data_IF_331653815726
#
_entry.id   IF_331653815726
#
_cell.length_a   1.000
_cell.length_b   1.000
_cell.length_c   1.000
_cell.angle_alpha   90.00
_cell.angle_beta   90.00
_cell.angle_gamma   90.00
#
_symmetry.space_group_name_H-M   'P 1'
#
loop_
_entity.id
_entity.type
_entity.pdbx_description
1 polymer ?
#
# COMPACT_ATOMS: atom_id res chain seq x y z
N UNK A 1 -3.67 -38.05 14.23
CA UNK A 1 -4.92 -36.79 13.39
C UNK A 1 -3.87 -35.73 13.32
N UNK A 2 -4.31 -34.88 12.37
CA UNK A 2 -3.39 -34.39 11.58
C UNK A 2 -3.77 -32.82 12.33
N UNK A 3 -2.77 -32.05 13.39
CA UNK A 3 -3.40 -30.68 13.86
C UNK A 3 -4.55 -30.05 13.32
N UNK A 4 -5.25 -29.48 13.87
CA UNK A 4 -6.07 -28.80 12.68
C UNK A 4 -5.23 -27.04 13.39
N UNK A 5 -4.45 -27.27 12.36
CA UNK A 5 -4.03 -25.80 12.78
C UNK A 5 -4.87 -24.82 12.87
N UNK A 6 -5.56 -24.10 13.66
CA UNK A 6 -6.13 -22.65 13.82
C UNK A 6 -5.79 -21.85 13.50
N UNK A 7 -6.12 -21.81 11.50
CA UNK A 7 -5.86 -20.68 11.30
C UNK A 7 -6.18 -19.22 11.32
N UNK A 8 -5.45 -18.55 11.76
CA UNK A 8 -6.18 -17.33 12.63
C UNK A 8 -6.86 -16.81 11.04
N UNK A 9 -7.64 -15.24 11.27
CA UNK A 9 -8.82 -15.21 10.61
C UNK A 9 -8.73 -13.70 10.73
N UNK A 10 -8.27 -12.49 10.08
CA UNK A 10 -8.30 -11.41 9.67
C UNK A 10 -9.48 -11.03 9.32
N UNK A 11 -10.70 -10.13 10.22
CA UNK A 11 -12.22 -9.70 9.68
C UNK A 11 -12.11 -8.25 9.69
N UNK A 12 -12.68 -7.79 8.68
CA UNK A 12 -12.90 -6.68 8.20
C UNK A 12 -13.75 -6.35 7.89
N UNK A 13 -15.06 -6.02 8.83
CA UNK A 13 -16.89 -5.90 8.50
C UNK A 13 -16.97 -7.54 7.93
N UNK A 14 -17.48 -7.94 7.22
CA UNK A 14 -17.55 -9.38 6.62
C UNK A 14 -16.63 -9.73 6.09
N UNK A 15 -15.43 -9.02 5.13
CA UNK A 15 -14.11 -9.60 5.02
C UNK A 15 -13.63 -10.68 5.28
N UNK A 16 -12.95 -11.80 4.88
CA UNK A 16 -12.20 -12.64 5.87
C UNK A 16 -11.09 -12.85 4.87
N UNK A 17 -9.71 -12.71 5.82
CA UNK A 17 -8.36 -12.59 5.31
C UNK A 17 -7.73 -13.61 6.02
N UNK A 18 -7.39 -14.70 5.51
CA UNK A 18 -6.98 -15.44 5.97
C UNK A 18 -5.51 -15.32 6.29
N UNK A 19 -4.64 -16.24 7.83
CA UNK A 19 -3.57 -16.16 8.31
C UNK A 19 -3.06 -14.68 8.49
N UNK A 20 -1.77 -14.26 7.67
CA UNK A 20 -1.19 -12.77 8.27
C UNK A 20 -1.21 -12.19 7.11
N UNK A 21 -2.52 -11.36 7.10
CA UNK A 21 -2.60 -10.26 5.49
C UNK A 21 -1.45 -9.63 5.25
N UNK A 22 -1.01 -9.61 4.05
CA UNK A 22 -0.49 -8.53 3.34
C UNK A 22 -1.00 -7.37 2.45
N UNK A 23 -1.25 -6.71 2.44
CA UNK A 23 -2.11 -5.33 1.94
C UNK A 23 -1.08 -4.66 1.24
N UNK A 24 -1.40 -4.18 0.47
CA UNK A 24 -0.79 -2.97 -1.15
C UNK A 24 -1.38 -2.01 -0.54
N UNK A 25 -0.53 -0.61 -0.26
CA UNK A 25 -0.94 0.60 -0.13
C UNK A 25 -1.09 1.51 -0.96
N UNK A 26 -2.26 2.09 -0.96
CA UNK A 26 -2.86 3.51 -1.64
C UNK A 26 -1.50 4.44 -2.24
N UNK A 27 -1.11 4.63 -3.06
CA UNK A 27 -0.02 5.48 -3.32
C UNK A 27 -0.55 6.40 -4.76
N UNK A 28 -0.49 7.33 -4.61
CA UNK A 28 -0.76 8.71 -5.79
C UNK A 28 0.14 8.16 -6.97
N UNK A 29 -0.66 8.33 -8.13
CA UNK A 29 0.16 7.64 -9.74
C UNK A 29 0.88 6.79 -9.55
N UNK A 30 1.02 5.27 -8.75
CA UNK A 30 0.87 4.15 -8.55
C UNK A 30 0.28 3.07 -8.70
N UNK A 31 -0.82 2.92 -7.45
CA UNK A 31 -1.56 1.80 -7.38
C UNK A 31 -2.68 2.37 -8.13
N UNK A 32 -2.51 2.00 -9.42
CA UNK A 32 -3.61 1.88 -10.72
C UNK A 32 -4.13 0.61 -10.91
N UNK A 33 -4.94 0.23 -11.70
CA UNK A 33 -5.36 -0.96 -11.84
C UNK A 33 -4.40 -1.71 -12.65
N UNK A 34 -3.32 -1.40 -13.73
CA UNK A 34 -2.62 -2.02 -13.96
C UNK A 34 -1.76 -2.56 -12.73
N UNK A 35 -0.91 -1.69 -11.86
CA UNK A 35 -0.11 -2.11 -10.97
C UNK A 35 -0.52 -3.27 -9.88
N UNK A 36 -1.87 -2.92 -9.19
CA UNK A 36 -2.77 -3.85 -8.97
C UNK A 36 -2.57 -4.98 -9.46
N UNK A 37 -3.09 -5.26 -10.62
CA UNK A 37 -3.45 -6.77 -11.13
C UNK A 37 -1.51 -7.22 -10.51
N UNK A 38 -0.91 -6.82 -10.88
CA UNK A 38 0.19 -7.41 -10.84
C UNK A 38 1.11 -7.95 -9.77
N UNK A 39 0.29 -6.69 -8.39
CA UNK A 39 0.47 -7.27 -6.86
C UNK A 39 -0.32 -8.59 -6.51
N UNK A 40 -1.59 -8.45 -6.61
CA UNK A 40 -2.58 -9.43 -7.08
C UNK A 40 -2.02 -10.58 -7.42
N UNK A 41 -1.71 -10.84 -8.26
CA UNK A 41 -0.91 -11.70 -9.21
C UNK A 41 0.58 -12.66 -8.56
N UNK A 42 0.94 -11.58 -7.49
CA UNK A 42 1.91 -11.92 -6.93
C UNK A 42 1.47 -11.60 -5.28
N UNK A 43 0.69 -11.82 -4.72
CA UNK A 43 -0.44 -12.49 -3.58
C UNK A 43 -0.35 -11.39 -2.61
N UNK A 44 -0.69 -10.29 -2.82
CA UNK A 44 -1.07 -9.45 -2.34
C UNK A 44 -2.90 -9.79 -1.93
N UNK A 45 -2.91 -9.74 -0.37
CA UNK A 45 -4.43 -9.88 -0.30
C UNK A 45 -5.35 -8.94 0.25
N UNK A 46 -5.04 -7.70 0.29
CA UNK A 46 -6.09 -6.85 -0.24
C UNK A 46 -5.05 -5.37 -0.76
N UNK A 47 -6.45 -5.01 -1.73
CA UNK A 47 -5.46 -3.79 -2.06
C UNK A 47 -6.48 -2.81 -1.87
N UNK A 48 -5.86 -1.54 -1.95
CA UNK A 48 -6.52 -0.14 -1.94
C UNK A 48 -6.34 0.75 -3.68
N UNK A 49 -7.58 1.29 -3.68
CA UNK A 49 -7.23 2.39 -5.41
C UNK A 49 -5.87 3.58 -4.36
N UNK A 50 -5.86 4.18 -6.05
CA UNK A 50 -5.57 5.82 -5.69
C UNK A 50 -6.33 6.28 -3.92
N UNK A 51 -6.30 7.67 -3.82
CA UNK A 51 -6.71 8.31 -2.71
C UNK A 51 -7.80 9.19 -3.80
N UNK A 52 -8.98 9.61 -3.22
CA UNK A 52 -9.68 10.50 -4.38
C UNK A 52 -10.39 11.37 -3.75
N UNK A 53 -9.97 12.84 -3.71
CA UNK A 53 -10.36 13.96 -3.45
C UNK A 53 -11.95 13.70 -3.76
N UNK A 54 -12.80 13.88 -2.42
CA UNK A 54 -13.94 13.46 -2.09
C UNK A 54 -14.83 15.04 -2.85
N UNK A 55 -13.81 16.41 -2.73
CA UNK A 55 -14.51 17.07 -3.73
C UNK A 55 -14.39 16.66 -5.50
N UNK A 56 -13.34 16.31 -6.20
CA UNK A 56 -13.19 16.05 -6.92
C UNK A 56 -14.36 14.64 -7.60
N UNK A 57 -14.69 14.00 -6.29
CA UNK A 57 -15.96 13.08 -6.89
C UNK A 57 -17.01 13.87 -6.94
N UNK A 58 -17.12 14.88 -6.27
CA UNK A 58 -18.67 15.34 -6.41
C UNK A 58 -18.48 16.16 -7.51
N UNK A 59 -17.63 16.81 -8.25
CA UNK A 59 -17.73 17.67 -9.16
C UNK A 59 -17.52 16.83 -10.31
N UNK A 60 -18.03 15.62 -10.12
CA UNK A 60 -17.53 14.76 -11.19
C UNK A 60 -16.43 14.93 -12.44
N UNK A 61 -15.09 15.11 -11.22
CA UNK A 61 -13.79 15.14 -12.39
C UNK A 61 -13.39 14.33 -13.10
N UNK A 62 -13.06 14.39 -14.07
CA UNK A 62 -12.97 13.11 -14.51
C UNK A 62 -11.74 11.99 -14.10
N UNK A 63 -10.79 12.38 -13.79
CA UNK A 63 -9.15 12.12 -13.06
C UNK A 63 -10.08 11.62 -11.85
N UNK A 64 -10.51 11.75 -11.00
CA UNK A 64 -11.58 10.92 -9.98
C UNK A 64 -11.69 9.66 -9.98
N UNK A 65 -12.98 10.32 -11.25
CA UNK A 65 -13.77 8.98 -11.62
C UNK A 65 -12.90 8.18 -12.41
N UNK A 66 -12.03 8.46 -12.84
CA UNK A 66 -11.04 7.27 -13.35
C UNK A 66 -10.39 6.22 -12.09
N UNK A 67 -9.93 6.86 -11.01
CA UNK A 67 -9.08 6.43 -9.74
C UNK A 67 -10.48 5.13 -9.50
N UNK A 68 -12.14 5.43 -9.48
CA UNK A 68 -13.14 4.70 -9.28
C UNK A 68 -12.83 3.30 -9.73
N UNK A 69 -11.88 2.80 -11.09
CA UNK A 69 -12.31 1.81 -11.57
C UNK A 69 -11.67 0.49 -10.52
N UNK A 70 -12.31 -0.91 -10.50
CA UNK A 70 -11.68 -1.88 -9.92
C UNK A 70 -12.33 -2.75 -10.58
N UNK A 71 -11.73 -4.14 -10.73
CA UNK A 71 -12.03 -5.33 -11.41
C UNK A 71 -12.38 -6.36 -10.49
N UNK A 72 -13.18 -7.33 -10.57
CA UNK A 72 -13.34 -8.09 -9.99
C UNK A 72 -12.12 -9.59 -9.80
N UNK A 73 -11.15 -9.91 -10.47
CA UNK A 73 -10.04 -10.14 -9.84
C UNK A 73 -9.23 -9.51 -9.14
N UNK A 74 -9.56 -7.96 -8.84
CA UNK A 74 -8.51 -7.39 -7.70
C UNK A 74 -9.19 -7.34 -6.38
N UNK A 75 -10.68 -8.00 -5.98
CA UNK A 75 -11.12 -8.64 -4.95
C UNK A 75 -10.35 -9.18 -3.65
N UNK A 76 -10.16 -8.49 -2.55
CA UNK A 76 -10.90 -8.00 -1.86
C UNK A 76 -10.18 -6.29 -2.03
N UNK A 77 -10.81 -5.69 -2.38
CA UNK A 77 -10.29 -4.21 -2.71
C UNK A 77 -11.67 -2.90 -2.11
N UNK A 78 -10.19 -2.35 -1.21
CA UNK A 78 -10.76 -0.81 -0.79
C UNK A 78 -10.31 -0.06 -2.13
N UNK A 79 -11.82 1.14 -1.96
CA UNK A 79 -11.75 2.63 -2.84
C UNK A 79 -11.07 3.53 -1.55
N UNK A 80 -9.99 4.27 -1.92
CA UNK A 80 -9.56 5.26 -0.66
C UNK A 80 -9.98 6.98 -1.18
N UNK A 81 -10.80 7.72 -0.16
CA UNK A 81 -11.27 8.88 -0.59
C UNK A 81 -10.64 9.68 0.75
N UNK A 82 -10.09 11.07 0.37
CA UNK A 82 -9.89 12.21 1.12
C UNK A 82 -10.43 13.05 1.26
N UNK A 83 -10.67 13.89 2.46
CA UNK A 83 -11.38 15.11 2.62
C UNK A 83 -11.38 15.72 3.60
N UNK A 84 -11.81 17.01 3.72
CA UNK A 84 -11.72 17.97 4.84
C UNK A 84 -13.30 18.69 5.28
N UNK A 85 -14.14 18.24 4.66
CA UNK A 85 -15.74 18.41 4.81
C UNK A 85 -16.87 17.40 5.18
N UNK A 86 -17.39 17.50 6.01
CA UNK A 86 -18.33 16.39 6.21
C UNK A 86 -19.23 16.08 5.00
N UNK A 87 -19.87 16.81 4.56
CA UNK A 87 -20.95 16.36 3.48
C UNK A 87 -20.15 15.96 2.18
N UNK A 88 -19.48 16.80 2.00
CA UNK A 88 -18.42 16.03 0.91
C UNK A 88 -18.19 14.60 0.97
N UNK A 89 -18.14 14.37 2.09
CA UNK A 89 -16.81 13.02 2.31
C UNK A 89 -18.26 12.07 2.42
N UNK A 90 -19.68 12.18 2.80
CA UNK A 90 -20.55 11.65 3.14
C UNK A 90 -21.34 11.26 1.30
N UNK A 91 -21.22 12.69 0.30
CA UNK A 91 -21.67 12.54 -0.58
C UNK A 91 -20.46 11.05 -1.78
N UNK A 92 -19.21 11.64 -1.41
CA UNK A 92 -18.25 10.80 -2.23
C UNK A 92 -18.51 9.32 -1.60
N UNK A 93 -18.08 8.88 -0.05
CA UNK A 93 -19.37 8.00 0.30
C UNK A 93 -20.34 6.79 -0.28
N UNK A 94 -21.52 7.40 -0.82
CA UNK A 94 -22.36 6.90 -1.65
C UNK A 94 -22.19 6.78 -2.77
N UNK A 95 -21.07 7.41 -3.13
CA UNK A 95 -20.45 7.00 -4.54
C UNK A 95 -19.77 5.95 -4.78
N UNK A 96 -19.07 5.60 -3.87
CA UNK A 96 -17.76 4.94 -3.60
C UNK A 96 -18.71 3.84 -3.76
N UNK A 97 -19.89 3.35 -2.65
CA UNK A 97 -20.75 2.25 -2.25
C UNK A 97 -21.58 2.09 -3.46
N UNK A 98 -21.86 2.68 -4.76
CA UNK A 98 -22.48 2.57 -5.69
C UNK A 98 -21.63 1.76 -6.59
N UNK A 99 -20.19 1.68 -6.95
CA UNK A 99 -19.20 1.49 -7.32
C UNK A 99 -18.86 -0.56 -6.93
N UNK A 100 -19.56 -0.55 -5.64
CA UNK A 100 -19.93 -2.11 -5.32
C UNK A 100 -18.12 -2.19 -5.03
N UNK A 101 -17.21 -1.69 -4.28
CA UNK A 101 -15.90 -1.96 -3.93
C UNK A 101 -16.29 -3.02 -2.29
N UNK A 102 -15.24 -3.76 -1.78
CA UNK A 102 -15.35 -4.33 -0.75
C UNK A 102 -15.57 -3.93 0.68
N UNK A 103 -14.83 -2.53 0.61
CA UNK A 103 -14.47 -1.67 1.99
C UNK A 103 -14.44 -0.33 1.11
N UNK A 104 -14.78 0.86 1.94
CA UNK A 104 -14.38 2.26 1.86
C UNK A 104 -13.09 2.40 2.71
N UNK A 105 -12.25 3.16 2.28
CA UNK A 105 -11.14 3.58 3.17
C UNK A 105 -11.14 5.05 3.02
N UNK A 106 -10.64 5.37 4.47
CA UNK A 106 -10.40 6.95 4.57
C UNK A 106 -8.82 7.35 4.46
N UNK A 107 -8.28 8.25 4.16
CA UNK A 107 -7.26 8.93 4.12
C UNK A 107 -7.18 9.92 5.23
N UNK A 108 -6.53 9.61 6.18
CA UNK A 108 -5.77 11.10 6.72
C UNK A 108 -3.83 10.62 7.39
N UNK A 109 -3.70 10.28 6.24
CA UNK A 109 -2.32 10.19 6.03
C UNK A 109 -1.10 10.91 5.36
N UNK A 110 -1.96 11.25 4.02
CA UNK A 110 -1.51 11.67 2.86
C UNK A 110 -0.34 13.28 3.46
N UNK A 111 0.65 13.13 3.64
CA UNK A 111 1.48 14.20 3.94
C UNK A 111 1.74 15.61 3.09
N UNK A 112 1.20 15.23 1.74
CA UNK A 112 1.73 16.95 0.62
C UNK A 112 0.80 17.75 1.25
N UNK A 113 2.16 18.90 1.27
CA UNK A 113 1.52 20.24 1.84
C UNK A 113 0.14 20.28 1.17
N UNK A 114 -0.20 20.71 -0.20
CA UNK A 114 -1.65 20.83 -0.64
C UNK A 114 -2.75 20.00 -0.60
N UNK A 115 -2.63 18.97 0.59
CA UNK A 115 -3.67 17.95 1.06
C UNK A 115 -3.74 18.59 2.51
N UNK A 116 -2.77 18.70 2.92
CA UNK A 116 -2.75 18.47 4.39
C UNK A 116 -2.89 20.54 4.77
N UNK A 117 -2.77 21.41 4.27
CA UNK A 117 -3.11 22.55 4.55
C UNK A 117 -4.91 22.78 3.91
N UNK A 118 -5.35 22.14 3.82
CA UNK A 118 -6.62 22.05 3.69
C UNK A 118 -7.34 22.03 4.58
N UNK A 119 -6.76 21.30 5.52
CA UNK A 119 -7.53 19.90 6.38
C UNK A 119 -7.82 19.03 6.12
N UNK A 120 -7.37 18.44 5.20
CA UNK A 120 -7.56 16.88 4.61
C UNK A 120 -6.44 16.28 4.75
N UNK A 121 -6.33 14.77 4.38
CA UNK A 121 -5.26 13.80 4.71
C UNK A 121 -4.43 13.89 6.32
N UNK A 122 -3.57 13.67 6.09
CA UNK A 122 -2.73 14.08 7.17
C UNK A 122 -2.96 15.29 7.97
N UNK A 123 -3.34 16.46 7.57
CA UNK A 123 -3.80 17.93 8.04
C UNK A 123 -5.03 17.70 9.19
N UNK A 124 -5.58 16.45 8.72
CA UNK A 124 -6.86 16.17 10.13
C UNK A 124 -6.42 15.73 11.27
N UNK A 125 -5.24 15.44 11.40
CA UNK A 125 -4.26 15.13 12.82
C UNK A 125 -3.87 16.05 13.78
N UNK A 126 -4.23 17.43 13.52
CA UNK A 126 -4.38 18.65 13.88
C UNK A 126 -5.91 18.71 14.62
N UNK A 127 -7.20 18.41 14.45
CA UNK A 127 -8.15 18.42 15.22
C UNK A 127 -8.59 17.13 15.06
N UNK A 128 -8.63 16.27 16.51
CA UNK A 128 -9.30 14.94 16.10
C UNK A 128 -10.85 14.82 16.53
N UNK A 129 -11.27 16.00 16.99
CA UNK A 129 -12.73 16.30 16.86
C UNK A 129 -13.55 16.11 15.15
N UNK A 130 -12.68 17.01 14.61
CA UNK A 130 -12.80 17.07 12.81
C UNK A 130 -12.83 15.53 12.55
N UNK A 131 -11.49 15.03 13.33
CA UNK A 131 -11.46 13.53 12.45
C UNK A 131 -12.43 12.53 12.70
N UNK A 132 -13.08 12.68 13.75
CA UNK A 132 -14.33 11.71 14.84
C UNK A 132 -15.59 12.35 13.30
N UNK A 133 -15.72 13.85 13.48
CA UNK A 133 -16.96 13.58 12.32
C UNK A 133 -16.83 13.63 11.10
N UNK A 134 -15.53 13.69 10.40
CA UNK A 134 -15.31 13.26 9.38
C UNK A 134 -15.53 11.71 9.14
N UNK A 135 -14.78 11.17 10.17
CA UNK A 135 -15.51 9.43 9.94
C UNK A 135 -16.54 9.04 10.17
N UNK A 136 -17.79 9.69 10.76
CA UNK A 136 -18.86 9.32 11.61
C UNK A 136 -19.43 9.63 10.19
N UNK A 137 -19.53 10.54 9.57
CA UNK A 137 -20.08 11.07 8.15
C UNK A 137 -20.12 9.63 7.24
N UNK A 138 -18.86 9.38 7.03
CA UNK A 138 -18.33 7.82 6.21
C UNK A 138 -19.37 7.09 6.54
N UNK A 139 -19.21 6.47 7.84
CA UNK A 139 -19.68 5.65 8.37
C UNK A 139 -21.20 5.34 8.26
N UNK A 140 -21.92 6.57 8.50
CA UNK A 140 -23.39 6.53 8.57
C UNK A 140 -24.04 7.04 6.92
N UNK A 141 -22.84 7.19 6.19
CA UNK A 141 -23.13 7.23 4.09
C UNK A 141 -23.07 6.34 3.47
N UNK A 142 -22.72 4.88 3.87
CA UNK A 142 -22.26 3.59 3.49
C UNK A 142 -22.13 1.99 3.98
N UNK A 143 -23.17 1.49 3.56
CA UNK A 143 -23.28 -0.11 3.80
C UNK A 143 -21.83 -0.92 4.12
N UNK A 144 -20.94 -0.46 3.49
CA UNK A 144 -19.45 -0.64 3.33
C UNK A 144 -18.76 -0.85 4.69
N UNK A 145 -17.89 -1.82 4.99
CA UNK A 145 -17.09 -1.75 6.02
C UNK A 145 -16.05 -0.54 6.22
N UNK A 146 -16.25 0.74 6.70
CA UNK A 146 -15.60 1.45 6.69
C UNK A 146 -13.69 1.16 7.45
N UNK A 147 -12.48 1.36 6.66
CA UNK A 147 -11.60 1.54 7.45
C UNK A 147 -10.11 2.56 7.24
N UNK A 148 -9.43 2.91 8.11
CA UNK A 148 -8.88 4.51 8.25
C UNK A 148 -7.62 3.89 7.83
N UNK A 149 -6.72 4.65 6.73
CA UNK A 149 -5.09 5.15 7.12
C UNK A 149 -4.50 5.95 7.65
N UNK A 150 -3.66 5.80 8.39
CA UNK A 150 -3.44 7.57 9.21
C UNK A 150 -1.79 7.42 9.59
N UNK A 151 -1.49 8.30 10.33
CA UNK A 151 0.23 8.55 10.88
C UNK A 151 0.21 8.59 11.75
N UNK A 152 1.06 8.40 12.78
CA UNK A 152 1.37 8.22 14.20
C UNK A 152 1.25 9.89 15.05
N UNK A 153 1.34 10.78 13.89
CA UNK A 153 0.83 12.19 14.24
C UNK A 153 0.96 13.31 13.17
N UNK A 154 0.91 14.73 13.76
CA UNK A 154 0.98 15.59 12.86
C UNK A 154 2.64 15.88 13.28
N UNK A 155 3.38 15.75 14.01
CA UNK A 155 4.89 15.95 14.18
C UNK A 155 5.45 15.09 15.55
N UNK A 156 6.40 15.69 15.84
CA UNK A 156 7.25 14.95 16.90
C UNK A 156 6.52 15.35 18.15
N UNK A 157 6.16 16.07 18.67
CA UNK A 157 5.81 16.74 20.07
C UNK A 157 4.01 16.33 19.90
N UNK A 158 3.42 16.09 18.70
CA UNK A 158 1.80 15.56 18.80
C UNK A 158 1.87 14.50 17.74
N UNK A 159 2.38 13.10 18.77
CA UNK A 159 2.05 11.96 18.13
C UNK A 159 0.89 11.41 18.92
N UNK A 160 -0.02 11.06 18.75
CA UNK A 160 -1.65 10.86 19.04
C UNK A 160 -2.61 9.83 18.64
N UNK A 161 -1.88 9.15 18.39
CA UNK A 161 -2.38 7.57 17.71
C UNK A 161 -2.76 6.76 18.32
N UNK A 162 -2.41 6.76 19.97
CA UNK A 162 -3.50 5.82 20.59
C UNK A 162 -4.61 6.20 20.95
N UNK A 163 -4.75 7.63 21.00
CA UNK A 163 -6.42 8.46 21.15
C UNK A 163 -7.31 8.42 19.78
N UNK A 164 -6.27 8.67 18.79
CA UNK A 164 -7.14 8.70 17.30
C UNK A 164 -7.67 7.48 17.03
N UNK A 165 -6.76 6.26 17.80
CA UNK A 165 -7.07 4.56 17.45
C UNK A 165 -8.51 4.57 18.41
N UNK A 166 -8.96 4.50 19.48
CA UNK A 166 -9.66 4.70 20.13
C UNK A 166 -11.26 5.13 19.74
N UNK A 167 -10.64 6.44 19.35
CA UNK A 167 -11.92 7.70 18.73
C UNK A 167 -12.52 6.87 17.75
N UNK A 168 -11.63 6.52 16.89
CA UNK A 168 -11.98 6.47 15.45
C UNK A 168 -12.22 5.04 15.88
N UNK A 169 -12.55 4.06 16.37
CA UNK A 169 -12.79 2.54 16.76
C UNK A 169 -14.42 2.77 17.35
N UNK A 170 -14.42 3.61 18.50
CA UNK A 170 -15.84 4.08 18.95
C UNK A 170 -16.33 4.30 18.02
N UNK A 171 -16.25 5.31 16.92
CA UNK A 171 -16.88 5.77 15.77
C UNK A 171 -17.57 4.54 14.72
N UNK A 172 -17.17 3.45 14.67
CA UNK A 172 -17.79 2.37 14.11
C UNK A 172 -16.81 1.95 12.75
N UNK A 173 -15.12 2.12 12.82
CA UNK A 173 -14.25 1.96 11.68
C UNK A 173 -14.36 0.21 12.16
N UNK A 174 -13.77 -0.27 10.86
CA UNK A 174 -13.96 -2.02 10.83
C UNK A 174 -12.38 -2.51 10.96
N UNK A 175 -11.01 -1.20 10.57
CA UNK A 175 -9.77 -2.05 10.38
C UNK A 175 -8.88 -0.40 10.59
N UNK A 176 -8.05 -0.20 10.99
CA UNK A 176 -6.41 0.76 11.29
C UNK A 176 -5.08 0.33 10.73
N UNK A 177 -4.94 1.36 9.50
CA UNK A 177 -3.56 0.85 8.92
C UNK A 177 -2.78 2.27 9.31
N UNK A 178 -1.28 2.01 9.88
CA UNK A 178 -0.76 3.16 10.64
C UNK A 178 0.40 3.38 10.37
N UNK A 179 1.08 4.26 9.63
CA UNK A 179 2.19 4.66 9.03
C UNK A 179 3.41 4.65 10.29
N UNK A 180 4.34 4.00 10.80
CA UNK A 180 5.33 4.52 11.20
C UNK A 180 6.11 5.88 11.44
N UNK A 181 5.59 6.84 11.00
CA UNK A 181 5.93 8.20 11.00
C UNK A 181 4.87 9.17 10.92
N UNK A 182 5.21 10.36 11.38
CA UNK A 182 4.38 11.68 11.89
C UNK A 182 4.43 12.52 10.08
N UNK A 183 3.49 13.21 10.11
CA UNK A 183 2.92 13.98 8.77
C UNK A 183 4.38 14.83 8.47
N UNK A 184 5.12 15.65 9.87
CA UNK A 184 5.96 15.94 9.27
C UNK A 184 7.40 15.75 9.34
N UNK A 185 7.66 14.42 9.04
CA UNK A 185 9.04 13.14 8.78
C UNK A 185 8.14 13.11 7.13
N UNK A 186 7.17 13.23 6.86
CA UNK A 186 6.75 12.83 5.55
C UNK A 186 7.98 11.16 5.04
N UNK A 187 8.73 10.99 4.52
CA UNK A 187 9.24 9.90 4.14
C UNK A 187 10.95 9.74 4.55
N UNK A 188 11.45 10.59 5.66
CA UNK A 188 12.87 10.72 6.81
C UNK A 188 12.73 10.05 7.76
N UNK A 189 14.24 9.38 8.30
CA UNK A 189 14.26 8.24 9.50
C UNK A 189 13.45 7.51 9.34
N UNK A 190 13.48 6.96 10.05
CA UNK A 190 12.72 4.93 10.27
C UNK A 190 11.35 5.23 11.06
N UNK A 191 10.30 4.31 10.20
CA UNK A 191 9.26 4.36 10.54
C UNK A 191 9.29 3.64 12.38
N UNK A 192 9.07 4.04 13.07
CA UNK A 192 8.64 3.79 14.54
C UNK A 192 7.47 2.68 14.74
N UNK A 193 7.79 1.43 15.14
CA UNK A 193 6.31 0.47 15.32
C UNK A 193 6.25 0.47 16.66
N UNK A 194 7.29 0.86 17.60
CA UNK A 194 6.37 1.00 18.97
C UNK A 194 5.00 1.26 19.08
N UNK A 195 4.91 3.04 18.73
CA UNK A 195 3.46 3.35 18.75
C UNK A 195 2.54 2.01 18.49
N UNK A 196 3.00 1.91 16.96
CA UNK A 196 1.73 0.71 16.56
C UNK A 196 1.81 -0.36 17.13
N UNK A 197 2.63 -0.82 18.10
CA UNK A 197 2.30 -1.95 18.96
C UNK A 197 1.41 -1.23 19.97
N UNK A 198 1.93 -0.03 20.84
CA UNK A 198 0.79 0.05 21.92
C UNK A 198 -0.38 0.45 21.87
N UNK A 199 -0.32 0.56 20.31
CA UNK A 199 -2.26 0.76 19.67
C UNK A 199 -2.52 -1.03 19.32
N UNK A 200 -1.89 -1.94 19.27
CA UNK A 200 -2.18 -3.32 19.38
C UNK A 200 -2.30 -3.84 20.55
N UNK A 201 -1.87 -3.33 21.51
CA UNK A 201 -1.28 -4.02 23.12
C UNK A 201 -2.43 -3.34 23.27
N UNK A 202 -3.07 -2.38 23.25
CA UNK A 202 -4.58 -1.25 24.03
C UNK A 202 -6.02 -2.47 24.58
N UNK A 203 -6.13 -2.97 25.29
CA UNK A 203 -7.13 -3.76 25.38
C UNK A 203 -8.08 -3.22 25.16
N UNK A 204 -8.88 -1.81 25.00
CA UNK A 204 -9.50 -1.52 24.50
C UNK A 204 -9.95 -1.37 22.80
N UNK A 205 -8.65 -1.84 22.39
CA UNK A 205 -8.56 -1.76 20.70
C UNK A 205 -8.99 -3.37 20.24
N UNK A 206 -9.93 -3.42 19.54
CA UNK A 206 -10.85 -4.78 19.14
C UNK A 206 -10.63 -5.48 17.40
N UNK A 207 -10.75 -4.02 16.96
CA UNK A 207 -10.28 -3.84 15.35
C UNK A 207 -9.11 -3.97 14.49
N UNK A 208 -9.03 -5.38 13.99
CA UNK A 208 -7.51 -5.03 13.01
C UNK A 208 -6.89 -4.10 13.08
N UNK A 209 -5.44 -4.27 13.51
CA UNK A 209 -4.17 -3.09 13.51
C UNK A 209 -3.39 -3.35 12.41
N UNK A 210 -3.03 -2.56 11.38
CA UNK A 210 -1.66 -2.86 10.06
C UNK A 210 -0.69 -2.22 10.24
N UNK A 211 0.16 -2.59 10.69
CA UNK A 211 1.65 -1.65 10.22
C UNK A 211 2.27 -1.59 8.85
N UNK A 212 2.59 -0.19 8.59
CA UNK A 212 2.91 0.08 7.97
C UNK A 212 4.07 0.90 7.57
N UNK A 213 4.95 0.75 6.84
CA UNK A 213 6.58 1.81 6.70
C UNK A 213 7.47 0.73 7.15
N UNK A 214 8.64 1.33 6.14
CA UNK A 214 9.79 0.46 5.97
C UNK A 214 10.05 -1.39 5.63
N UNK A 215 8.81 -1.58 5.40
CA UNK A 215 8.97 -3.25 5.32
C UNK A 215 9.22 -3.61 3.80
N UNK A 216 10.55 -4.06 3.96
CA UNK A 216 11.30 -4.21 2.27
C UNK A 216 11.90 -5.54 2.14
N UNK A 217 11.75 -6.46 3.01
CA UNK A 217 12.13 -7.88 3.18
C UNK A 217 11.24 -9.03 3.55
N UNK A 218 11.30 -10.09 3.56
CA UNK A 218 10.80 -11.77 4.02
C UNK A 218 11.10 -11.02 5.24
N UNK A 219 12.43 -11.12 5.67
CA UNK A 219 12.65 -11.23 7.18
C UNK A 219 12.03 -9.87 8.10
N UNK A 220 12.22 -8.54 7.47
CA UNK A 220 11.89 -7.94 8.55
C UNK A 220 10.06 -7.98 8.54
N UNK A 221 9.53 -8.19 7.73
CA UNK A 221 8.24 -8.64 7.76
C UNK A 221 8.09 -9.92 8.89
N UNK A 222 8.61 -10.74 8.81
CA UNK A 222 8.24 -11.57 10.13
C UNK A 222 9.07 -11.10 11.38
N UNK A 223 10.12 -10.18 11.41
CA UNK A 223 10.63 -9.70 12.67
C UNK A 223 9.47 -8.70 13.48
N UNK A 224 8.77 -8.39 12.29
CA UNK A 224 7.97 -7.05 12.91
C UNK A 224 6.77 -7.27 13.01
N UNK A 225 6.26 -8.46 12.47
CA UNK A 225 5.04 -9.64 12.85
C UNK A 225 5.24 -10.04 14.59
N UNK A 226 6.38 -10.36 15.20
CA UNK A 226 6.54 -11.22 16.47
C UNK A 226 6.83 -10.09 17.03
N UNK A 227 7.28 -9.12 17.16
CA UNK A 227 7.72 -8.04 18.00
C UNK A 227 6.73 -6.56 18.29
N UNK A 228 6.04 -6.76 17.21
CA UNK A 228 4.83 -5.69 17.41
C UNK A 228 3.31 -6.49 16.97
N UNK A 229 3.25 -7.56 16.96
CA UNK A 229 2.58 -8.17 17.58
C UNK A 229 0.98 -7.83 16.30
N UNK A 230 1.25 -6.81 15.39
CA UNK A 230 0.24 -6.69 14.11
C UNK A 230 -0.75 -7.40 13.69
N UNK A 231 -1.84 -7.29 13.01
CA UNK A 231 -2.60 -8.33 12.06
C UNK A 231 -2.75 -8.68 10.90
N UNK A 232 -1.32 -7.86 10.20
CA UNK A 232 -1.09 -7.85 9.09
C UNK A 232 -0.07 -6.51 8.78
N UNK A 233 0.27 -6.59 7.74
CA UNK A 233 1.42 -5.89 7.04
C UNK A 233 1.12 -5.21 5.71
N UNK A 234 0.91 -3.37 6.05
CA UNK A 234 0.48 -2.77 4.45
C UNK A 234 2.02 -2.65 3.59
N UNK A 235 2.35 -2.85 2.91
CA UNK A 235 3.07 -2.78 1.74
C UNK A 235 3.31 -1.54 0.87
N UNK A 236 4.27 -0.74 1.10
CA UNK A 236 3.99 0.57 -0.34
C UNK A 236 5.02 0.22 -1.56
N UNK A 237 6.20 1.42 -1.01
CA UNK A 237 7.48 1.75 -2.33
C UNK A 237 8.22 0.28 -2.38
N UNK A 238 8.09 -0.83 -1.78
CA UNK A 238 8.85 -1.64 -1.68
C UNK A 238 8.25 -2.56 -3.01
N UNK A 239 7.01 -2.50 -3.17
CA UNK A 239 6.27 -3.22 -4.37
C UNK A 239 6.58 -2.54 -5.36
N UNK A 240 7.10 -1.37 -5.38
CA UNK A 240 7.44 -0.71 -6.82
C UNK A 240 7.92 -1.12 -7.30
N UNK A 241 8.26 -1.68 -8.68
CA UNK A 241 8.49 -2.56 -9.66
C UNK A 241 9.62 -3.61 -8.95
N UNK A 242 8.45 -3.94 -8.03
CA UNK A 242 9.11 -5.68 -7.77
C UNK A 242 7.76 -6.38 -6.99
N UNK A 243 7.04 -6.30 -6.95
CA UNK A 243 5.75 -7.14 -6.83
C UNK A 243 5.87 -8.33 -6.18
N UNK A 244 6.95 -9.25 -6.50
CA UNK A 244 7.54 -10.70 -5.83
C UNK A 244 7.18 -10.49 -3.86
N UNK A 245 7.80 -9.51 -3.51
CA UNK A 245 7.83 -8.77 -2.32
C UNK A 245 6.69 -9.68 -1.68
N UNK A 246 5.10 -9.60 -1.79
CA UNK A 246 4.41 -10.72 -1.18
C UNK A 246 4.24 -11.48 -0.96
N UNK A 247 4.54 -12.49 -2.62
CA UNK A 247 5.04 -13.75 -2.44
C UNK A 247 6.21 -14.16 -1.57
N UNK A 248 7.02 -13.46 -1.74
CA UNK A 248 8.05 -13.66 -0.57
C UNK A 248 8.09 -13.85 0.49
N UNK A 249 7.20 -12.72 1.01
CA UNK A 249 6.69 -12.73 2.40
C UNK A 249 6.21 -13.54 2.94
N UNK A 250 4.92 -13.82 2.04
CA UNK A 250 3.77 -14.88 2.07
C UNK A 250 5.10 -16.85 2.65
N UNK A 251 5.72 -16.94 1.28
CA UNK A 251 6.42 -18.36 0.86
C UNK A 251 7.58 -18.17 2.71
N UNK A 252 8.30 -16.83 2.98
CA UNK A 252 8.88 -17.16 4.57
C UNK A 252 8.27 -17.05 5.47
N UNK A 253 7.20 -16.93 5.95
CA UNK A 253 6.29 -16.70 6.77
C UNK A 253 5.59 -18.22 7.29
N UNK A 254 5.49 -18.56 5.97
CA UNK A 254 5.20 -20.74 5.91
C UNK A 254 5.99 -21.69 6.05
N UNK A 255 7.39 -21.52 5.71
CA UNK A 255 8.25 -22.09 5.58
C UNK A 255 9.46 -21.38 6.64
N UNK A 256 10.19 -20.85 6.62
CA UNK A 256 11.18 -20.01 7.39
C UNK A 256 12.08 -19.78 6.31
N UNK A 257 11.95 -20.08 4.61
CA UNK A 257 13.13 -20.35 3.63
C UNK A 257 12.38 -19.00 2.90
N UNK A 258 13.68 -18.61 2.42
CA UNK A 258 13.74 -17.61 1.03
C UNK A 258 13.79 -17.84 0.00
N UNK A 259 12.92 -17.59 -0.83
CA UNK A 259 12.75 -18.30 -2.36
C UNK A 259 13.69 -17.10 -2.48
N UNK A 260 14.12 -18.06 -3.92
CA UNK A 260 14.91 -17.55 -4.85
C UNK A 260 14.39 -16.10 -5.83
N UNK A 261 15.45 -15.05 -5.68
CA UNK A 261 14.77 -14.19 -6.43
C UNK A 261 14.44 -14.52 -7.90
N UNK A 262 13.41 -13.23 -8.22
CA UNK A 262 12.73 -13.37 -9.88
C UNK A 262 13.72 -13.27 -10.47
N UNK A 263 13.99 -14.55 -11.71
CA UNK A 263 14.78 -14.41 -12.93
C UNK A 263 14.83 -13.26 -13.79
N UNK A 264 15.75 -12.89 -14.74
CA UNK A 264 15.47 -11.98 -15.66
C UNK A 264 14.45 -12.32 -16.56
N UNK A 265 14.65 -13.35 -16.59
CA UNK A 265 12.91 -13.71 -17.62
C UNK A 265 11.77 -13.00 -17.25
N UNK A 266 11.31 -13.58 -15.48
CA UNK A 266 10.63 -13.05 -14.93
C UNK A 266 10.31 -11.85 -15.03
N UNK A 267 11.26 -10.96 -14.78
CA UNK A 267 11.18 -9.76 -14.62
C UNK A 267 10.65 -8.92 -15.89
N UNK A 268 11.47 -9.06 -16.89
CA UNK A 268 11.31 -8.81 -18.38
C UNK A 268 9.81 -9.07 -18.51
N UNK A 269 8.93 -10.36 -18.87
CA UNK A 269 7.52 -10.52 -18.52
C UNK A 269 6.79 -9.69 -18.03
N UNK A 270 6.96 -9.85 -16.45
CA UNK A 270 5.89 -8.77 -16.04
C UNK A 270 6.07 -7.39 -15.85
N UNK A 271 7.15 -6.78 -16.51
CA UNK A 271 7.67 -6.13 -17.02
C UNK A 271 6.28 -5.07 -18.26
N UNK A 272 6.73 -6.09 -19.23
CA UNK A 272 5.92 -5.93 -20.68
C UNK A 272 4.28 -5.95 -20.19
N UNK A 273 4.24 -7.17 -19.60
CA UNK A 273 2.77 -7.35 -18.54
C UNK A 273 2.08 -5.86 -18.21
N UNK A 274 2.90 -5.62 -17.34
CA UNK A 274 2.46 -4.14 -16.73
C UNK A 274 2.24 -3.06 -17.46
N UNK A 275 3.09 -2.82 -18.66
CA UNK A 275 3.63 -1.84 -19.50
C UNK A 275 2.01 -2.10 -20.24
N UNK A 276 1.93 -3.29 -20.61
CA UNK A 276 0.34 -3.88 -21.79
C UNK A 276 -0.72 -2.67 -21.22
N UNK A 277 -0.96 -3.59 -19.73
CA UNK A 277 -1.96 -3.21 -19.00
C UNK A 277 -2.30 -1.80 -18.59
N UNK A 278 -1.06 -1.22 -18.31
CA UNK A 278 -1.00 0.43 -18.13
C UNK A 278 -1.57 1.06 -19.87
N UNK A 279 -0.79 0.81 -20.60
CA UNK A 279 -0.89 1.48 -22.15
C UNK A 279 -2.82 1.06 -22.37
N UNK A 280 -3.14 -0.25 -21.85
CA UNK A 280 -4.79 -0.50 -22.16
C UNK A 280 -5.43 0.17 -21.58
N UNK A 281 -4.85 0.91 -20.08
CA UNK A 281 -6.27 1.37 -19.42
C UNK A 281 -5.79 3.31 -19.39
N UNK A 282 -4.79 3.57 -19.86
CA UNK A 282 -4.28 4.87 -19.53
C UNK A 282 -4.27 5.62 -21.08
N UNK A 283 -3.99 5.19 -22.32
CA UNK A 283 -3.42 4.95 -23.38
C UNK A 283 -1.98 5.70 -23.65
N UNK A 284 -1.56 5.71 -24.47
CA UNK A 284 -0.33 5.15 -25.08
C UNK A 284 0.37 6.12 -24.04
N UNK A 285 0.41 7.41 -24.21
CA UNK A 285 1.10 8.44 -23.72
C UNK A 285 1.54 8.14 -22.43
N UNK A 286 0.13 8.41 -21.62
CA UNK A 286 0.07 8.33 -20.14
C UNK A 286 1.42 6.96 -19.76
N UNK A 287 0.70 5.95 -19.83
CA UNK A 287 0.74 4.31 -19.60
C UNK A 287 2.27 4.07 -19.40
N UNK A 288 2.82 4.82 -20.83
CA UNK A 288 4.59 4.53 -21.11
C UNK A 288 5.03 5.49 -20.30
N UNK A 289 4.47 6.81 -19.84
CA UNK A 289 5.26 7.84 -19.47
C UNK A 289 5.47 7.25 -17.75
N UNK A 290 4.15 6.44 -16.91
CA UNK A 290 4.16 6.16 -15.71
C UNK A 290 4.79 4.93 -15.40
N UNK A 291 5.02 4.06 -16.48
CA UNK A 291 6.20 3.03 -16.05
C UNK A 291 7.54 3.10 -16.00
N UNK A 292 7.64 4.43 -16.04
CA UNK A 292 9.63 5.20 -15.91
C UNK A 292 9.98 4.83 -14.46
N UNK A 293 9.03 4.85 -13.66
CA UNK A 293 9.17 4.81 -12.24
C UNK A 293 9.59 3.22 -12.27
N UNK A 294 8.69 2.59 -12.37
CA UNK A 294 8.66 1.07 -12.20
C UNK A 294 10.40 0.23 -12.56
N UNK A 295 10.86 0.58 -13.82
CA UNK A 295 11.96 0.14 -14.05
C UNK A 295 12.61 0.10 -13.72
N UNK A 296 13.43 1.60 -12.68
CA UNK A 296 14.46 1.45 -11.85
C UNK A 296 14.68 -0.11 -11.37
N UNK A 297 13.64 -0.42 -10.42
CA UNK A 297 13.20 -1.26 -9.65
C UNK A 297 12.96 -2.73 -10.28
N UNK A 298 12.21 -3.18 -11.29
CA UNK A 298 12.40 -4.23 -12.15
C UNK A 298 13.81 -4.84 -12.48
N UNK A 299 14.45 -3.76 -13.22
CA UNK A 299 15.89 -4.45 -13.69
C UNK A 299 16.83 -3.62 -12.48
N UNK A 300 16.43 -4.13 -11.25
CA UNK A 300 17.30 -3.79 -10.07
C UNK A 300 18.70 -4.68 -10.10
N UNK A 301 20.03 -4.70 -9.73
CA UNK A 301 20.58 -5.91 -9.65
C UNK A 301 21.80 -6.31 -10.96
N UNK A 302 21.05 -5.75 -11.94
CA UNK A 302 21.83 -6.22 -13.33
C UNK A 302 23.27 -4.84 -13.26
N UNK A 303 24.07 -5.31 -13.48
CA UNK A 303 25.66 -4.81 -13.64
C UNK A 303 25.30 -3.66 -14.61
N UNK A 304 25.85 -2.57 -15.32
CA UNK A 304 25.94 -1.58 -16.12
C UNK A 304 24.68 -1.15 -17.31
N UNK A 305 23.43 -1.35 -15.92
CA UNK A 305 22.23 -1.23 -16.39
C UNK A 305 21.71 -0.02 -16.23
N UNK A 306 22.48 1.44 -15.84
CA UNK A 306 22.30 2.60 -16.33
C UNK A 306 21.54 3.27 -17.67
N UNK A 307 22.41 2.61 -18.17
CA UNK A 307 22.52 3.00 -19.61
C UNK A 307 21.29 2.29 -20.47
N UNK A 308 20.70 1.36 -20.34
CA UNK A 308 19.34 1.00 -20.54
C UNK A 308 17.98 1.41 -20.21
N UNK A 309 18.08 1.73 -18.75
CA UNK A 309 17.63 2.40 -17.80
C UNK A 309 17.07 4.01 -18.20
N UNK A 310 18.08 4.34 -18.84
CA UNK A 310 18.12 5.81 -19.58
C UNK A 310 17.35 5.55 -20.91
N UNK A 311 17.40 5.06 -21.86
CA UNK A 311 16.67 4.76 -22.88
C UNK A 311 15.41 4.72 -22.58
N UNK A 312 15.17 3.63 -21.88
CA UNK A 312 13.80 3.09 -21.49
C UNK A 312 13.29 4.40 -21.06
N UNK A 313 13.37 5.41 -20.58
CA UNK A 313 12.77 6.29 -20.11
C UNK A 313 12.74 7.80 -20.91
N UNK A 314 12.88 7.44 -21.91
CA UNK A 314 13.08 8.23 -22.95
C UNK A 314 11.91 7.89 -24.18
N UNK A 315 11.59 6.81 -24.38
CA UNK A 315 10.99 6.20 -25.04
C UNK A 315 9.60 6.50 -25.22
N UNK A 316 9.25 6.17 -26.33
CA UNK A 316 7.32 6.88 -26.21
C UNK A 316 6.11 5.67 -26.95
N UNK A 317 6.70 5.13 -27.49
CA UNK A 317 5.81 3.51 -28.24
C UNK A 317 6.17 2.26 -27.20
N UNK A 318 5.24 1.56 -27.07
CA UNK A 318 5.12 -0.06 -26.42
C UNK A 318 5.85 -0.60 -27.01
N UNK A 319 6.38 -0.68 -28.28
CA UNK A 319 7.02 -1.54 -29.30
C UNK A 319 8.80 -1.20 -29.18
N UNK A 320 9.01 0.24 -29.27
CA UNK A 320 10.38 0.61 -28.58
C UNK A 320 10.85 0.04 -27.38
N UNK A 321 10.18 -0.22 -26.13
CA UNK A 321 9.97 -0.69 -25.08
C UNK A 321 10.30 -1.71 -25.09
N UNK A 322 9.98 -2.29 -25.83
CA UNK A 322 9.72 -4.03 -25.43
C UNK A 322 11.12 -4.63 -26.29
N UNK A 323 11.37 -3.70 -27.36
CA UNK A 323 12.84 -4.49 -28.09
C UNK A 323 13.96 -3.74 -27.04
N UNK A 324 13.43 -2.58 -26.14
CA UNK A 324 14.52 -2.81 -25.00
C UNK A 324 14.54 -3.37 -23.98
N UNK A 325 13.60 -4.32 -24.04
CA UNK A 325 13.76 -4.91 -22.51
C UNK A 325 14.14 -6.77 -23.42
N UNK A 326 13.64 -6.62 -24.60
CA UNK A 326 14.87 -8.10 -25.23
C UNK A 326 15.88 -7.80 -25.54
N UNK A 327 16.56 -6.78 -25.53
CA UNK A 327 18.00 -6.56 -25.75
C UNK A 327 18.45 -6.65 -24.71
N UNK A 328 17.84 -6.30 -22.95
CA UNK A 328 18.45 -6.73 -22.15
C UNK A 328 18.16 -7.73 -21.89
N UNK A 329 17.65 -8.78 -22.13
CA UNK A 329 17.16 -10.32 -21.81
C UNK A 329 18.23 -11.30 -22.33
N UNK A 330 18.62 -10.89 -23.46
CA UNK A 330 19.58 -11.36 -24.50
C UNK A 330 21.09 -10.57 -23.75
N UNK A 331 21.25 -9.33 -23.63
CA UNK A 331 22.67 -9.20 -23.16
C UNK A 331 22.91 -9.79 -21.69
N UNK A 332 21.98 -9.82 -20.77
CA UNK A 332 22.17 -10.69 -19.40
C UNK A 332 21.66 -12.13 -19.69
N UNK A 333 21.48 -12.95 -20.46
CA UNK A 333 21.09 -13.99 -20.52
C UNK A 333 22.00 -14.79 -19.69
N UNK A 334 21.14 -15.74 -18.64
CA UNK A 334 21.82 -16.67 -17.73
C UNK A 334 22.50 -15.82 -16.54
N UNK A 335 22.16 -14.71 -16.46
CA UNK A 335 22.46 -13.55 -15.15
C UNK A 335 21.58 -14.47 -13.79
N UNK A 336 21.97 -14.64 -12.99
CA UNK A 336 21.32 -14.79 -11.19
C UNK A 336 21.45 -13.62 -10.63
N UNK A 337 20.19 -13.44 -9.94
CA UNK A 337 20.17 -12.45 -9.11
C UNK A 337 20.77 -13.00 -8.00
N UNK A 338 21.75 -12.28 -7.09
CA UNK A 338 22.10 -12.76 -5.59
C UNK A 338 21.33 -12.32 -4.84
N UNK A 339 20.21 -12.38 -3.61
CA UNK A 339 19.98 -11.28 -2.59
C UNK A 339 21.75 -11.38 -1.70
N UNK A 340 21.61 -9.90 -1.63
CA UNK A 340 22.47 -9.38 -0.56
C UNK A 340 21.71 -9.94 0.56
N UNK A 341 23.20 -10.34 1.66
CA UNK A 341 22.78 -11.04 3.07
C UNK A 341 22.81 -10.04 4.01
N UNK A 342 21.19 -9.81 4.18
CA UNK A 342 20.72 -8.86 5.41
C UNK A 342 21.62 -9.61 6.41
N UNK A 343 22.65 -8.83 7.01
CA UNK A 343 23.59 -8.84 8.25
C UNK A 343 22.20 -8.45 9.43
N UNK A 344 21.56 -9.41 10.18
CA UNK A 344 20.95 -9.64 11.09
C UNK A 344 21.58 -8.50 12.39
N UNK A 345 22.86 -8.10 12.28
CA UNK A 345 23.85 -8.04 13.35
C UNK A 345 23.42 -6.48 13.62
N UNK A 346 22.76 -5.70 12.83
CA UNK A 346 22.53 -4.07 12.79
C UNK A 346 21.15 -3.94 13.30
N UNK A 347 20.38 -5.09 13.34
CA UNK A 347 19.28 -4.73 13.54
C UNK A 347 19.07 -4.90 15.38
N UNK A 348 19.68 -5.68 16.09
CA UNK A 348 19.71 -5.61 17.28
C UNK A 348 20.63 -4.29 18.47
N UNK A 349 21.29 -3.78 17.69
CA UNK A 349 21.67 -2.64 18.58
C UNK A 349 20.97 -1.47 18.66
N UNK A 350 20.09 -0.92 17.94
CA UNK A 350 19.37 -0.02 18.01
C UNK A 350 17.81 0.19 19.13
N UNK A 351 17.80 -0.91 19.49
CA UNK A 351 16.40 -1.46 20.16
C UNK A 351 16.91 -1.81 21.37
N UNK A 352 17.74 -1.40 22.46
CA UNK A 352 17.91 -1.98 23.66
C UNK A 352 17.75 -0.39 24.34
N UNK A 353 16.22 -0.25 24.71
CA UNK A 353 16.58 0.84 25.91
C UNK A 353 14.58 0.84 25.71
#
# INVERSE_FOLDING_TARGET
>A
MPAHLNVVMVIIGDIVLPGFPLLLAPMEDVSDPPFRAVCKENGADLMYTEFISSEGLIRDAIKSRHKLDIYDYEKPIGIQIFGGDEDSLAMASRIVDATNPDLLDINFGCPVKKVACKGAGAGVLKDLDLMVRLTNACVKATRLPVTVKTRLGWDEDNKNIEEVAERLQDVGIKALAIHGRTRSQMYKGEADWRLIAKVKNNPRITIPIFGNGDIDSPQKALDYKNRFGVDGIMIGRAAIGYPWIFREIHHFMQTGELLSPPTLAERIEVSKNHLRKSVEWKGAIVGINEMRRHYANYLKGLPGIKEYRNRLVTLKTSEEVDEVLDEIMQHYDGYEFERAPILLENYHEHCAI
#
